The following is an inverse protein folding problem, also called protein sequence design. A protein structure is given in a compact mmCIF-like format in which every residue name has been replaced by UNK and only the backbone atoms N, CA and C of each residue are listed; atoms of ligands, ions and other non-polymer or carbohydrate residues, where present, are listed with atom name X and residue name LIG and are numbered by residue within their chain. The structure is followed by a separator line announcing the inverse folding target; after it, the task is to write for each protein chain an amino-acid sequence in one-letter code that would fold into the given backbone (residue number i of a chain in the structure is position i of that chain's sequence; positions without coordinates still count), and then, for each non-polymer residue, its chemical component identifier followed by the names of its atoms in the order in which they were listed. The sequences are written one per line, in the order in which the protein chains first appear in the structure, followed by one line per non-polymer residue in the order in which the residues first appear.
data_IF_470138238866
#
_entry.id   IF_470138238866
#
_cell.length_a   1.000
_cell.length_b   1.000
_cell.length_c   1.000
_cell.angle_alpha   90.00
_cell.angle_beta   90.00
_cell.angle_gamma   90.00
#
_symmetry.space_group_name_H-M   'P 1'
#
loop_
_entity.id
_entity.type
_entity.pdbx_description
1 polymer ?
#
# COMPACT_ATOMS: atom_id res chain seq x y z
N UNK A 1 -9.62 19.91 16.03
CA UNK A 1 -8.25 18.81 16.45
C UNK A 1 -7.36 19.68 15.35
N UNK A 2 -5.83 19.27 16.11
CA UNK A 2 -4.49 19.21 15.62
C UNK A 2 -3.41 18.40 15.75
N UNK A 3 -2.73 18.25 14.72
CA UNK A 3 -1.87 17.17 15.19
C UNK A 3 -0.49 17.76 15.68
N UNK A 4 0.15 17.57 16.92
CA UNK A 4 0.54 18.01 18.08
C UNK A 4 1.90 17.51 17.66
N UNK A 5 2.02 16.02 17.19
CA UNK A 5 3.98 15.23 17.00
C UNK A 5 3.16 14.47 15.53
N UNK A 6 4.02 14.33 14.75
CA UNK A 6 3.81 12.71 14.01
C UNK A 6 5.66 12.29 14.27
N UNK A 7 5.33 10.92 14.78
CA UNK A 7 6.75 10.54 14.96
C UNK A 7 6.78 8.85 14.32
N UNK A 8 7.61 8.92 13.57
CA UNK A 8 7.81 7.17 13.06
C UNK A 8 8.78 6.23 14.03
N UNK A 9 8.18 4.98 14.30
CA UNK A 9 9.20 4.08 15.36
C UNK A 9 9.19 2.97 14.03
N UNK A 10 10.58 2.86 13.47
CA UNK A 10 11.05 1.79 12.57
C UNK A 10 11.46 0.28 13.08
N UNK A 11 10.90 0.55 14.30
CA UNK A 11 11.39 -1.17 15.35
C UNK A 11 10.56 -1.06 16.48
N UNK A 12 11.10 -2.20 17.31
CA UNK A 12 10.19 -2.10 18.86
C UNK A 12 10.05 -0.74 19.43
N UNK A 13 9.28 -0.57 19.78
CA UNK A 13 8.83 0.88 20.42
C UNK A 13 7.89 0.66 22.07
N UNK A 14 7.62 1.33 23.10
CA UNK A 14 6.67 1.38 23.84
C UNK A 14 5.26 1.33 23.29
N UNK A 15 4.99 1.46 21.79
CA UNK A 15 3.59 1.13 21.50
C UNK A 15 3.61 -0.10 21.03
N UNK A 16 4.53 -0.61 20.06
CA UNK A 16 4.62 -1.93 19.44
C UNK A 16 5.79 -2.08 18.80
N UNK A 17 5.61 -3.91 19.00
CA UNK A 17 7.18 -4.41 18.44
C UNK A 17 7.01 -4.44 17.01
N UNK A 18 5.80 -4.29 16.04
CA UNK A 18 6.34 -3.46 15.09
C UNK A 18 6.45 -1.99 14.63
N UNK A 19 6.73 -1.86 13.30
CA UNK A 19 7.12 -0.42 13.18
C UNK A 19 5.78 0.17 12.95
N UNK A 20 5.21 1.54 13.69
CA UNK A 20 4.43 2.10 13.76
C UNK A 20 4.88 3.78 13.50
N UNK A 21 3.54 4.36 13.18
CA UNK A 21 2.97 5.87 13.14
C UNK A 21 2.52 5.84 14.52
N UNK A 22 3.19 6.86 15.33
CA UNK A 22 2.31 7.73 16.18
C UNK A 22 1.86 9.02 15.94
N UNK A 23 0.80 9.52 15.87
CA UNK A 23 0.15 10.92 15.88
C UNK A 23 -0.53 11.27 17.28
N UNK A 24 0.25 12.00 17.54
CA UNK A 24 -0.26 12.60 18.99
C UNK A 24 -1.44 13.67 18.64
N UNK A 25 -2.65 13.66 18.60
CA UNK A 25 -3.70 13.87 18.13
C UNK A 25 -4.18 15.01 19.31
N UNK A 26 -4.05 16.16 19.27
CA UNK A 26 -5.59 17.17 19.94
C UNK A 26 -6.66 17.12 20.00
N UNK A 27 -7.64 16.76 20.18
CA UNK A 27 -9.19 16.51 19.48
C UNK A 27 -9.49 18.32 19.63
N UNK A 28 -9.33 19.11 20.33
CA UNK A 28 -10.04 20.10 20.71
C UNK A 28 -11.22 19.64 21.30
N UNK A 29 -11.89 21.08 20.64
CA UNK A 29 -13.48 20.57 21.06
C UNK A 29 -14.08 19.52 20.10
N UNK A 30 -13.51 18.37 19.78
CA UNK A 30 -13.90 17.30 19.28
C UNK A 30 -14.23 16.52 20.15
N UNK A 31 -13.21 16.25 21.52
CA UNK A 31 -13.24 15.47 22.26
C UNK A 31 -14.80 15.69 22.97
N UNK A 32 -15.74 16.68 22.87
CA UNK A 32 -16.91 16.67 23.21
C UNK A 32 -18.37 15.43 22.09
N UNK A 33 -17.39 15.49 20.82
CA UNK A 33 -18.07 14.90 19.70
C UNK A 33 -17.64 13.47 19.23
N UNK A 34 -18.02 12.59 19.89
CA UNK A 34 -18.17 10.95 19.35
C UNK A 34 -18.91 10.46 18.59
N UNK A 35 -18.47 9.65 17.82
CA UNK A 35 -18.64 9.42 16.53
C UNK A 35 -20.49 9.91 16.50
N UNK A 36 -21.04 9.28 17.18
CA UNK A 36 -22.80 8.84 17.25
C UNK A 36 -23.43 10.18 17.35
N UNK A 37 -22.54 10.98 18.26
CA UNK A 37 -23.11 12.61 18.34
C UNK A 37 -22.77 13.26 16.56
N UNK A 38 -22.12 13.13 15.72
CA UNK A 38 -22.04 13.84 14.74
C UNK A 38 -23.03 13.21 13.72
N UNK A 39 -24.10 13.99 13.34
CA UNK A 39 -25.00 13.41 12.37
C UNK A 39 -24.81 12.69 11.40
N UNK A 40 -24.83 11.96 10.74
CA UNK A 40 -24.95 11.28 9.56
C UNK A 40 -23.12 10.38 9.34
N UNK A 41 -22.60 10.94 10.20
CA UNK A 41 -21.56 11.17 10.02
C UNK A 41 -20.61 9.05 9.94
N UNK A 42 -21.38 8.23 10.96
CA UNK A 42 -21.28 6.82 10.54
C UNK A 42 -21.29 6.50 9.43
N UNK A 43 -22.68 6.84 8.87
CA UNK A 43 -23.36 6.45 7.73
C UNK A 43 -22.12 6.79 6.22
N UNK A 44 -21.99 8.10 6.18
CA UNK A 44 -21.18 8.65 5.35
C UNK A 44 -19.68 7.98 4.82
N UNK A 45 -19.61 7.86 5.67
CA UNK A 45 -17.42 7.04 6.38
C UNK A 45 -18.15 5.58 5.54
N UNK A 46 -19.06 5.21 5.94
CA UNK A 46 -19.49 3.54 5.57
C UNK A 46 -19.75 3.78 4.16
N UNK A 47 -20.37 4.37 4.13
CA UNK A 47 -20.46 4.60 2.23
C UNK A 47 -19.28 4.72 1.45
N UNK A 48 -18.46 5.91 1.98
CA UNK A 48 -17.00 5.80 0.95
C UNK A 48 -16.05 4.67 1.78
N UNK A 49 -15.99 3.79 2.49
CA UNK A 49 -15.27 2.81 3.11
C UNK A 49 -15.97 1.88 3.67
N UNK A 50 -16.80 1.10 2.74
CA UNK A 50 -17.41 -0.39 3.19
C UNK A 50 -16.71 -1.09 3.82
N UNK A 51 -15.61 -1.13 2.69
CA UNK A 51 -14.91 -2.62 3.13
C UNK A 51 -14.45 -2.17 4.95
N UNK A 52 -14.58 -1.21 5.66
CA UNK A 52 -14.39 -0.96 7.09
C UNK A 52 -15.32 -1.82 7.92
N UNK A 53 -15.94 -2.36 7.24
CA UNK A 53 -16.99 -3.18 7.70
C UNK A 53 -16.21 -4.85 8.46
N UNK A 54 -15.18 -4.67 7.65
CA UNK A 54 -14.10 -6.16 7.92
C UNK A 54 -13.23 -6.01 9.22
N UNK A 55 -13.13 -4.50 9.94
CA UNK A 55 -12.16 -4.30 11.06
C UNK A 55 -12.54 -4.94 12.43
N UNK A 56 -12.03 -6.02 13.32
CA UNK A 56 -12.70 -6.32 14.28
C UNK A 56 -12.45 -5.49 15.18
N UNK A 57 -11.31 -4.63 15.60
CA UNK A 57 -11.42 -3.28 16.29
C UNK A 57 -11.25 -4.39 17.69
N UNK A 58 -11.83 -3.89 19.26
CA UNK A 58 -11.33 -4.12 20.27
C UNK A 58 -12.33 -6.31 20.08
N UNK A 59 -13.32 -5.87 19.56
CA UNK A 59 -13.92 -6.94 19.54
C UNK A 59 -13.38 -8.38 18.46
N UNK A 60 -12.45 -8.48 18.08
CA UNK A 60 -11.75 -9.63 16.97
C UNK A 60 -12.28 -9.87 16.06
N UNK A 61 -13.62 -9.57 15.50
CA UNK A 61 -14.54 -10.50 14.55
C UNK A 61 -14.78 -8.90 13.75
N UNK A 62 -14.70 -10.00 12.55
CA UNK A 62 -15.67 -8.38 11.13
C UNK A 62 -16.77 -7.76 11.99
N UNK A 63 -17.22 -6.62 11.81
CA UNK A 63 -18.13 -5.45 11.80
C UNK A 63 -17.82 -5.21 13.11
N UNK A 64 -16.73 -5.61 14.34
CA UNK A 64 -16.39 -5.04 15.20
C UNK A 64 -16.39 -3.61 15.62
N UNK A 65 -15.09 -2.82 14.78
CA UNK A 65 -15.29 -1.61 14.19
C UNK A 65 -16.17 -0.76 14.26
N UNK A 66 -17.11 -1.33 13.25
CA UNK A 66 -18.53 -0.60 12.98
C UNK A 66 -19.93 -1.00 14.34
N UNK A 67 -19.57 -1.40 14.81
CA UNK A 67 -20.21 -1.35 16.15
C UNK A 67 -19.92 -0.66 16.93
N UNK A 68 -18.17 -0.44 17.28
CA UNK A 68 -17.60 0.70 17.93
C UNK A 68 -18.37 2.50 17.73
N UNK A 69 -18.78 2.53 16.96
CA UNK A 69 -18.97 4.04 15.95
C UNK A 69 -20.33 3.81 16.62
N UNK A 70 -20.97 3.25 17.21
CA UNK A 70 -22.54 3.18 17.66
C UNK A 70 -22.56 2.95 19.43
N UNK A 71 -21.82 2.44 19.83
CA UNK A 71 -21.53 1.14 20.44
C UNK A 71 -21.68 2.78 22.15
N UNK A 72 -22.34 2.13 23.65
CA UNK A 72 -22.41 3.24 24.63
C UNK A 72 -21.03 3.41 25.30
N UNK A 73 -20.37 4.17 25.85
CA UNK A 73 -19.10 4.19 26.53
C UNK A 73 -19.16 3.76 28.15
N UNK A 74 -18.03 3.76 28.78
CA UNK A 74 -18.82 3.63 30.72
C UNK A 74 -18.81 5.27 31.31
N UNK A 75 -19.26 6.33 30.31
CA UNK A 75 -19.45 7.84 30.85
C UNK A 75 -20.82 8.30 30.28
N UNK A 76 -21.33 7.12 29.43
CA UNK A 76 -22.66 7.14 29.00
C UNK A 76 -22.71 7.94 28.02
N UNK A 77 -21.48 8.22 27.20
CA UNK A 77 -21.88 8.93 25.53
C UNK A 77 -21.59 7.77 24.76
N UNK A 78 -22.23 8.22 23.56
CA UNK A 78 -22.10 6.93 22.51
C UNK A 78 -21.03 6.57 21.17
N UNK A 79 -20.67 6.15 20.33
CA UNK A 79 -19.76 5.85 19.56
C UNK A 79 -18.36 6.72 19.97
N UNK A 80 -17.35 6.45 19.30
CA UNK A 80 -15.67 6.53 19.60
C UNK A 80 -15.55 8.06 19.05
N UNK A 81 -14.00 8.18 19.47
CA UNK A 81 -13.55 9.59 19.75
C UNK A 81 -12.85 9.28 17.87
N UNK A 82 -12.44 10.64 17.85
CA UNK A 82 -12.09 10.70 16.20
C UNK A 82 -10.72 10.02 15.93
N UNK A 83 -10.13 9.99 16.79
CA UNK A 83 -8.74 9.49 16.91
C UNK A 83 -8.80 7.84 16.60
N UNK A 84 -9.48 7.49 17.28
CA UNK A 84 -9.84 6.28 16.71
C UNK A 84 -10.24 5.35 15.52
N UNK A 85 -11.14 5.99 14.76
CA UNK A 85 -11.88 6.99 13.42
C UNK A 85 -10.66 6.57 13.02
N UNK A 86 -9.93 7.93 12.82
CA UNK A 86 -8.35 7.92 12.03
C UNK A 86 -7.59 7.14 12.08
N UNK A 87 -7.13 6.11 13.07
CA UNK A 87 -6.71 4.83 13.37
C UNK A 87 -6.92 4.02 11.78
N UNK A 88 -8.52 3.68 12.33
CA UNK A 88 -8.99 2.33 11.57
C UNK A 88 -9.26 2.93 9.84
N UNK A 89 -9.53 3.90 9.88
CA UNK A 89 -8.70 4.66 8.07
C UNK A 89 -7.93 4.53 7.68
N UNK A 90 -6.87 5.16 8.27
CA UNK A 90 -4.98 4.95 7.86
C UNK A 90 -4.53 3.41 7.65
N UNK A 91 -5.08 2.36 8.50
CA UNK A 91 -5.30 0.91 8.50
C UNK A 91 -5.86 0.55 7.20
N UNK A 92 -6.70 1.25 6.80
CA UNK A 92 -8.13 0.27 5.47
C UNK A 92 -6.97 1.20 4.64
N UNK A 93 -6.77 2.68 4.28
CA UNK A 93 -6.23 2.98 3.00
C UNK A 93 -5.33 2.39 2.90
N UNK A 94 -4.15 1.76 3.59
CA UNK A 94 -2.85 0.79 3.38
C UNK A 94 -3.46 -0.08 2.81
N UNK A 95 -4.40 -0.91 3.39
CA UNK A 95 -4.61 -2.21 2.87
C UNK A 95 -5.39 -1.95 1.52
N UNK A 96 -5.91 -1.13 1.29
CA UNK A 96 -6.59 -0.85 -0.22
C UNK A 96 -5.02 -0.65 -0.88
N UNK A 97 -4.57 0.04 -0.48
CA UNK A 97 -2.66 0.18 -1.35
C UNK A 97 -2.45 -0.85 -1.27
N UNK A 98 -2.41 -2.12 -0.83
CA UNK A 98 -2.01 -3.28 -1.43
C UNK A 98 -0.88 -3.49 -0.02
N UNK A 99 -0.91 -2.98 1.00
CA UNK A 99 -0.27 -2.96 2.31
C UNK A 99 -1.37 -3.85 3.48
N UNK A 100 -0.81 -4.96 3.94
CA UNK A 100 -1.58 -5.68 4.67
C UNK A 100 -1.20 -5.49 6.44
N UNK A 101 -1.64 -4.48 6.77
CA UNK A 101 -1.49 -4.08 8.40
C UNK A 101 -2.62 -3.84 9.03
N UNK A 102 -2.53 -4.39 10.51
CA UNK A 102 -3.60 -4.72 11.39
C UNK A 102 -3.78 -4.35 13.10
N UNK A 103 -2.62 -3.51 12.74
CA UNK A 103 -1.97 -3.15 14.30
C UNK A 103 -2.52 -1.57 14.09
N UNK A 104 -3.26 -1.38 15.50
CA UNK A 104 -4.15 -0.02 15.56
C UNK A 104 -3.89 0.05 16.80
N UNK A 105 -3.63 1.39 17.52
CA UNK A 105 -4.35 1.39 19.13
C UNK A 105 -3.98 2.88 19.42
N UNK A 106 -5.55 3.44 19.91
CA UNK A 106 -5.37 4.74 20.05
C UNK A 106 -5.64 5.20 21.55
N UNK A 107 -5.00 6.10 22.13
CA UNK A 107 -4.56 6.28 24.16
C UNK A 107 -5.01 7.03 24.20
N UNK A 108 -5.30 7.83 25.22
CA UNK A 108 -5.50 9.16 25.73
C UNK A 108 -3.80 9.34 26.41
N UNK A 109 -3.38 10.67 26.12
CA UNK A 109 -2.49 11.07 26.55
C UNK A 109 -2.53 11.56 28.59
N UNK A 110 -1.54 10.67 29.22
CA UNK A 110 -1.56 11.00 30.71
C UNK A 110 -1.63 12.29 30.84
N UNK A 111 -2.60 13.59 31.92
CA UNK A 111 -2.82 14.83 32.26
C UNK A 111 -2.70 15.35 31.23
N UNK A 112 -3.47 15.41 29.70
CA UNK A 112 -3.77 16.15 28.81
C UNK A 112 -5.13 15.44 28.53
N UNK A 113 -6.38 16.05 28.99
CA UNK A 113 -7.69 15.54 28.56
C UNK A 113 -7.86 16.34 27.06
N UNK A 114 -8.40 15.87 25.97
CA UNK A 114 -9.08 15.77 24.84
C UNK A 114 -7.62 15.43 24.03
N UNK A 115 -6.10 14.76 24.38
CA UNK A 115 -5.10 14.41 23.54
C UNK A 115 -4.84 13.08 23.55
N UNK A 116 -4.84 12.15 22.44
CA UNK A 116 -4.54 11.24 22.22
C UNK A 116 -3.12 10.63 21.31
N UNK A 117 -2.74 9.75 21.66
CA UNK A 117 -1.52 8.89 20.85
C UNK A 117 -2.78 8.33 19.65
N UNK A 118 -2.63 8.36 18.28
CA UNK A 118 -3.22 7.62 17.45
C UNK A 118 -2.03 6.77 17.00
N UNK A 119 -2.30 5.38 17.14
CA UNK A 119 -0.69 4.32 16.73
C UNK A 119 -1.37 3.58 15.61
N UNK A 120 -0.74 3.37 14.60
CA UNK A 120 -1.15 2.52 13.66
C UNK A 120 0.17 1.74 13.41
N UNK A 121 0.08 0.41 12.62
CA UNK A 121 1.71 -0.36 11.92
C UNK A 121 1.58 0.67 10.83
N UNK A 122 2.28 0.30 9.85
CA UNK A 122 2.90 -0.07 8.83
C UNK A 122 3.91 -0.87 7.94
N UNK A 123 4.65 -1.33 6.73
CA UNK A 123 5.09 -1.83 6.26
C UNK A 123 6.03 -1.05 5.38
N UNK A 124 5.19 -0.15 4.69
CA UNK A 124 5.89 1.20 3.84
C UNK A 124 5.70 2.68 4.46
N UNK A 125 6.80 3.07 5.09
CA UNK A 125 6.64 4.43 5.74
C UNK A 125 5.90 5.58 4.97
N UNK A 126 6.16 5.47 3.55
CA UNK A 126 5.73 6.95 3.02
C UNK A 126 4.11 6.69 3.21
N UNK A 127 3.69 5.14 2.38
CA UNK A 127 2.45 4.94 2.00
C UNK A 127 1.34 4.78 3.75
N UNK A 128 1.98 4.30 4.66
CA UNK A 128 1.61 4.78 6.21
C UNK A 128 1.07 6.49 6.44
N UNK A 129 2.53 7.21 6.28
CA UNK A 129 1.94 8.79 6.23
C UNK A 129 1.40 9.36 5.53
N UNK A 130 1.35 8.80 4.61
CA UNK A 130 0.14 9.74 3.19
C UNK A 130 -1.34 9.28 3.43
N UNK A 131 -1.39 7.48 4.39
CA UNK A 131 -2.98 7.23 4.36
C UNK A 131 -3.13 8.02 6.17
N UNK A 132 -2.82 8.55 6.86
CA UNK A 132 -2.52 8.92 7.95
C UNK A 132 -2.78 10.66 7.69
N UNK A 133 -2.62 11.28 7.02
CA UNK A 133 -3.06 12.37 6.62
C UNK A 133 -4.17 12.29 5.76
N UNK A 134 -4.60 11.43 4.56
CA UNK A 134 -5.66 11.23 4.04
C UNK A 134 -6.99 10.43 5.28
N UNK A 135 -6.70 10.10 5.58
CA UNK A 135 -7.77 9.77 6.88
C UNK A 135 -7.91 10.69 7.68
N UNK A 136 -7.13 11.63 8.29
CA UNK A 136 -7.43 13.10 8.76
C UNK A 136 -8.44 13.53 7.97
N UNK A 137 -8.19 14.09 6.72
CA UNK A 137 -9.17 14.34 6.05
C UNK A 137 -10.14 13.97 5.57
N UNK A 138 -9.99 12.92 5.22
CA UNK A 138 -11.47 12.46 4.82
C UNK A 138 -12.74 12.60 6.31
N UNK A 139 -11.48 12.27 7.32
CA UNK A 139 -12.28 12.51 8.78
C UNK A 139 -13.09 13.90 9.15
N UNK A 140 -11.96 15.37 8.63
CA UNK A 140 -11.96 16.52 8.58
C UNK A 140 -13.66 16.47 7.58
N UNK A 141 -13.41 15.90 6.26
CA UNK A 141 -14.55 16.20 4.91
C UNK A 141 -16.41 15.92 5.78
N UNK A 142 -16.16 14.52 6.80
CA UNK A 142 -17.32 14.50 6.98
C UNK A 142 -17.85 15.14 8.21
N UNK A 143 -17.38 16.15 8.94
CA UNK A 143 -17.85 16.95 10.03
C UNK A 143 -18.47 17.69 9.37
N UNK A 144 -19.53 18.28 10.38
CA UNK A 144 -20.59 19.39 10.01
C UNK A 144 -19.74 20.99 9.94
N UNK A 145 -19.88 22.04 8.79
CA UNK A 145 -18.96 22.77 8.85
C UNK A 145 -18.80 24.10 9.94
N UNK A 146 -19.74 23.77 11.00
CA UNK A 146 -20.13 24.14 12.51
C UNK A 146 -19.05 23.64 13.49
N UNK A 147 -18.45 22.72 13.19
CA UNK A 147 -17.38 22.41 14.14
C UNK A 147 -16.01 22.47 13.64
N UNK A 148 -15.60 22.52 14.67
CA UNK A 148 -14.20 23.49 14.52
C UNK A 148 -12.52 23.15 13.98
N UNK A 149 -13.06 21.82 13.40
CA UNK A 149 -12.22 20.87 12.81
C UNK A 149 -12.32 20.47 10.93
N UNK A 150 -13.91 20.94 10.73
CA UNK A 150 -14.66 20.66 9.38
C UNK A 150 -13.30 21.32 8.21
N UNK A 151 -13.08 20.54 7.44
CA UNK A 151 -12.82 20.84 5.97
C UNK A 151 -12.96 22.16 6.07
N UNK A 152 -12.66 23.90 5.55
CA UNK A 152 -12.67 24.81 4.95
C UNK A 152 -13.57 24.64 3.54
N UNK A 153 -14.60 25.63 3.60
CA UNK A 153 -15.57 24.89 2.14
C UNK A 153 -15.02 24.77 0.92
N UNK A 154 -13.97 25.69 1.04
CA UNK A 154 -13.00 25.86 -0.77
C UNK A 154 -12.30 24.42 -0.34
N UNK A 155 -11.47 23.77 0.68
CA UNK A 155 -10.86 22.59 0.65
C UNK A 155 -11.69 21.43 0.50
N UNK A 156 -13.23 21.68 1.29
CA UNK A 156 -14.13 20.32 0.72
C UNK A 156 -14.67 20.14 -0.53
N UNK A 157 -14.42 21.40 -1.14
CA UNK A 157 -15.04 21.19 -2.44
C UNK A 157 -14.19 20.97 -3.18
N UNK A 158 -12.68 21.19 -3.14
CA UNK A 158 -11.95 20.11 -4.09
C UNK A 158 -11.22 18.94 -3.47
N UNK A 159 -11.89 18.55 -2.37
CA UNK A 159 -11.77 17.21 -1.47
C UNK A 159 -12.21 15.80 -2.70
N UNK A 160 -11.73 14.69 -3.07
CA UNK A 160 -12.58 13.64 -3.59
C UNK A 160 -11.79 12.47 -2.80
N UNK A 161 -12.38 11.73 -1.99
CA UNK A 161 -11.87 11.09 -1.35
C UNK A 161 -11.46 9.24 -2.05
N UNK A 162 -12.38 9.26 -2.93
CA UNK A 162 -11.77 8.69 -3.98
C UNK A 162 -10.39 8.68 -5.17
N UNK A 163 -10.72 9.43 -5.67
CA UNK A 163 -9.47 10.06 -6.52
C UNK A 163 -8.30 10.36 -5.92
N UNK A 164 -8.52 10.86 -4.45
CA UNK A 164 -7.12 11.08 -3.56
C UNK A 164 -6.47 9.37 -3.25
N UNK A 165 -7.12 8.72 -3.06
CA UNK A 165 -7.22 7.48 -2.93
C UNK A 165 -6.19 6.57 -3.80
N UNK A 166 -7.13 6.43 -4.94
CA UNK A 166 -6.76 6.18 -6.03
C UNK A 166 -5.87 6.15 -6.64
N UNK A 167 -5.58 8.12 -6.03
CA UNK A 167 -3.78 8.70 -6.32
C UNK A 167 -2.88 8.19 -5.40
N UNK A 168 -3.32 7.55 -4.24
CA UNK A 168 -2.23 7.16 -3.42
C UNK A 168 -1.71 5.77 -3.51
N UNK A 169 -2.91 5.22 -3.91
CA UNK A 169 -2.87 3.53 -4.36
C UNK A 169 -1.47 3.38 -5.60
N UNK A 170 -1.97 4.21 -6.80
CA UNK A 170 -1.10 4.21 -7.98
C UNK A 170 0.33 4.26 -7.31
N UNK A 171 0.54 5.66 -6.25
CA UNK A 171 1.79 6.00 -5.60
C UNK A 171 2.71 4.24 -4.85
N UNK A 172 1.69 3.61 -4.54
CA UNK A 172 2.05 3.45 -3.72
C UNK A 172 2.85 1.86 -4.42
N UNK A 173 1.72 1.34 -5.27
CA UNK A 173 2.50 0.57 -6.34
C UNK A 173 3.55 0.83 -6.70
N UNK A 174 4.38 1.99 -6.90
CA UNK A 174 5.51 2.40 -7.00
C UNK A 174 6.59 1.69 -5.93
N UNK A 175 6.08 1.78 -4.77
CA UNK A 175 6.91 1.85 -3.68
C UNK A 175 6.78 0.34 -2.96
N UNK A 176 5.62 -0.22 -3.05
CA UNK A 176 5.17 -1.57 -2.39
C UNK A 176 6.26 -2.70 -3.26
N UNK A 177 6.65 -3.53 -2.87
CA UNK A 177 7.22 -4.77 -3.70
C UNK A 177 6.15 -5.14 -4.32
N UNK A 178 6.72 -5.52 -5.49
CA UNK A 178 6.12 -6.55 -6.39
C UNK A 178 5.83 -7.45 -6.12
N UNK A 179 4.63 -8.86 -6.46
CA UNK A 179 4.40 -9.79 -6.19
C UNK A 179 5.26 -10.75 -5.88
N UNK A 180 5.97 -11.04 -7.30
CA UNK A 180 7.44 -11.97 -6.60
C UNK A 180 8.45 -11.70 -5.59
N UNK A 181 8.83 -10.69 -5.57
CA UNK A 181 9.49 -10.04 -4.71
C UNK A 181 8.86 -10.21 -3.15
N UNK A 182 7.48 -9.50 -2.87
CA UNK A 182 6.61 -9.78 -1.66
C UNK A 182 6.58 -11.20 -1.27
N UNK A 183 6.39 -12.19 -2.61
CA UNK A 183 6.32 -13.70 -1.81
C UNK A 183 7.55 -13.91 -1.35
N UNK A 184 8.54 -13.90 -1.99
CA UNK A 184 9.82 -14.60 -1.31
C UNK A 184 10.30 -13.62 -0.15
N UNK A 185 10.02 -12.27 0.31
CA UNK A 185 10.63 -11.83 1.68
C UNK A 185 9.69 -11.96 2.67
N UNK A 186 8.05 -12.51 2.26
CA UNK A 186 7.05 -13.25 3.23
C UNK A 186 7.70 -14.86 3.54
N UNK A 187 7.64 -15.74 2.36
CA UNK A 187 8.74 -16.82 2.55
C UNK A 187 9.96 -16.70 3.71
N UNK A 188 10.97 -15.98 3.55
CA UNK A 188 12.27 -15.58 3.89
C UNK A 188 11.81 -15.25 5.83
N UNK A 189 10.49 -13.98 5.51
CA UNK A 189 10.61 -13.53 7.17
C UNK A 189 9.74 -14.71 7.97
N UNK A 190 8.96 -15.72 7.33
CA UNK A 190 8.47 -17.36 8.13
C UNK A 190 9.19 -18.02 8.48
N UNK A 191 10.63 -17.82 7.34
CA UNK A 191 11.83 -18.79 7.92
C UNK A 191 12.36 -17.79 9.59
N UNK A 192 12.33 -16.65 9.48
CA UNK A 192 13.25 -15.96 10.21
C UNK A 192 14.99 -15.28 9.83
N UNK A 193 14.37 -15.49 8.44
CA UNK A 193 15.49 -14.72 7.86
C UNK A 193 15.15 -13.23 7.53
N UNK A 194 15.78 -12.53 8.22
CA UNK A 194 15.86 -11.04 7.86
C UNK A 194 15.34 -10.27 6.77
N UNK A 195 14.93 -9.29 5.63
CA UNK A 195 14.62 -8.82 4.50
C UNK A 195 14.53 -7.58 4.59
N UNK A 196 15.17 -6.94 4.14
CA UNK A 196 16.03 -5.16 4.37
C UNK A 196 15.76 -5.17 2.91
N UNK A 197 15.16 -4.00 2.65
CA UNK A 197 14.89 -3.18 1.75
C UNK A 197 15.72 -1.91 1.31
N UNK A 198 16.28 -2.17 0.31
CA UNK A 198 17.69 -1.51 -0.12
C UNK A 198 17.25 0.39 -1.34
N UNK A 199 16.54 0.10 -1.32
CA UNK A 199 15.86 0.88 -2.65
C UNK A 199 14.28 0.96 -2.64
N UNK A 200 13.88 2.00 -3.30
CA UNK A 200 12.21 1.89 -4.29
C UNK A 200 12.27 1.24 -4.95
N UNK A 201 13.26 0.58 -5.93
CA UNK A 201 12.96 -0.07 -7.25
C UNK A 201 13.13 -1.94 -6.64
N UNK A 202 12.72 -2.23 -5.43
CA UNK A 202 12.24 -3.66 -5.21
C UNK A 202 13.44 -4.37 -4.85
N UNK A 203 14.86 -3.35 -4.37
CA UNK A 203 16.56 -4.39 -4.22
C UNK A 203 15.93 -4.78 -2.76
N UNK A 204 16.01 -5.53 -2.42
CA UNK A 204 15.86 -6.65 -1.13
C UNK A 204 17.39 -7.33 -0.81
N UNK A 205 17.43 -7.16 0.29
CA UNK A 205 18.73 -8.02 1.14
C UNK A 205 18.17 -9.00 1.85
N UNK A 206 18.30 -9.86 1.80
CA UNK A 206 18.09 -11.55 2.79
C UNK A 206 19.11 -11.70 3.29
N UNK A 207 18.87 -12.01 5.06
CA UNK A 207 20.12 -12.27 6.00
C UNK A 207 21.11 -11.19 6.10
N UNK A 208 22.29 -11.51 6.91
CA UNK A 208 23.16 -10.78 7.29
C UNK A 208 24.78 -10.90 7.16
N UNK A 209 25.64 -10.01 6.93
CA UNK A 209 27.09 -10.72 7.39
C UNK A 209 27.18 -11.22 6.06
N UNK A 210 28.12 -12.10 6.18
CA UNK A 210 28.66 -13.14 4.81
C UNK A 210 27.78 -14.06 4.48
N UNK A 211 26.73 -13.94 5.49
CA UNK A 211 25.26 -14.76 4.53
C UNK A 211 24.07 -14.29 3.90
N UNK A 212 24.38 -12.70 3.84
CA UNK A 212 23.70 -11.85 3.35
C UNK A 212 23.61 -12.30 1.55
N UNK A 213 21.73 -12.39 0.92
CA UNK A 213 22.02 -12.37 -0.42
C UNK A 213 21.75 -11.43 -0.82
N UNK A 214 21.59 -10.90 -2.31
CA UNK A 214 20.22 -9.94 -2.76
C UNK A 214 19.50 -10.28 -3.66
N UNK A 215 18.05 -10.15 -3.53
CA UNK A 215 17.01 -9.93 -4.63
C UNK A 215 16.61 -9.06 -5.61
N UNK A 216 16.26 -8.95 -6.68
CA UNK A 216 15.38 -8.69 -7.10
C UNK A 216 14.39 -8.79 -7.83
N UNK A 217 13.33 -8.88 -7.39
CA UNK A 217 12.30 -10.10 -8.24
C UNK A 217 12.59 -11.07 -7.94
N UNK A 218 12.63 -12.31 -8.95
CA UNK A 218 13.35 -13.61 -9.41
C UNK A 218 14.94 -13.82 -9.36
N UNK A 219 15.72 -12.13 -10.27
CA UNK A 219 16.79 -12.08 -10.02
C UNK A 219 17.94 -12.14 -8.45
N UNK A 220 18.78 -13.05 -8.36
CA UNK A 220 19.15 -13.10 -7.12
C UNK A 220 21.04 -12.43 -7.60
N UNK A 221 21.42 -12.70 -6.42
CA UNK A 221 23.10 -11.98 -6.49
C UNK A 221 24.29 -13.06 -6.87
N UNK A 222 22.99 -14.27 -7.27
CA UNK A 222 24.12 -15.43 -7.99
C UNK A 222 23.77 -15.55 -8.99
N UNK A 223 22.78 -14.88 -10.00
CA UNK A 223 22.91 -14.60 -11.45
C UNK A 223 23.53 -14.06 -11.90
N UNK A 224 24.09 -15.03 -12.86
CA UNK A 224 25.27 -13.94 -13.43
C UNK A 224 24.86 -13.00 -14.71
N UNK A 225 25.71 -11.76 -14.26
CA UNK A 225 24.95 -10.56 -15.47
C UNK A 225 25.04 -11.14 -16.87
N UNK A 226 26.22 -12.04 -17.42
CA UNK A 226 26.02 -12.61 -18.49
C UNK A 226 24.61 -13.27 -18.89
N UNK A 227 24.09 -14.25 -17.77
CA UNK A 227 22.59 -14.96 -18.15
C UNK A 227 21.95 -14.06 -18.17
N UNK A 228 21.80 -13.04 -17.37
CA UNK A 228 20.53 -12.04 -17.40
C UNK A 228 20.15 -11.41 -18.96
N UNK A 229 21.52 -10.63 -19.35
CA UNK A 229 21.47 -10.06 -20.35
C UNK A 229 21.32 -11.08 -21.65
N UNK A 230 21.80 -12.42 -22.12
CA UNK A 230 21.35 -13.35 -22.49
C UNK A 230 19.94 -13.43 -22.82
N UNK A 231 19.51 -13.98 -21.84
CA UNK A 231 18.40 -14.22 -21.55
C UNK A 231 17.16 -13.06 -21.78
N UNK A 232 17.85 -11.88 -21.96
CA UNK A 232 16.82 -10.51 -21.99
C UNK A 232 16.98 -10.32 -24.03
N UNK A 233 18.22 -10.83 -24.23
CA UNK A 233 17.83 -10.67 -25.70
C UNK A 233 17.36 -12.05 -26.52
N UNK A 234 16.01 -11.58 -27.05
CA UNK A 234 15.03 -12.76 -27.77
C UNK A 234 16.13 -13.45 -28.94
N UNK A 235 16.63 -12.74 -29.42
CA UNK A 235 17.45 -13.13 -30.97
C UNK A 235 18.77 -14.59 -29.98
N UNK A 236 19.66 -13.67 -29.42
CA UNK A 236 20.50 -14.75 -29.26
C UNK A 236 20.07 -15.55 -27.92
N UNK A 237 18.73 -15.78 -27.19
CA UNK A 237 18.01 -16.57 -26.45
C UNK A 237 17.53 -17.31 -27.39
N UNK A 238 17.29 -17.15 -28.62
CA UNK A 238 16.23 -18.27 -29.77
C UNK A 238 17.44 -18.98 -30.47
N UNK A 239 18.99 -18.40 -30.48
CA UNK A 239 19.76 -18.98 -31.42
C UNK A 239 20.17 -19.76 -30.34
N UNK A 240 20.86 -19.63 -28.99
CA UNK A 240 21.44 -20.81 -28.41
C UNK A 240 20.45 -21.74 -28.06
N UNK A 241 19.16 -21.56 -27.87
CA UNK A 241 18.03 -22.94 -27.76
C UNK A 241 18.00 -23.38 -29.07
N UNK A 242 18.27 -23.01 -29.97
CA UNK A 242 18.29 -23.66 -31.35
C UNK A 242 19.39 -24.46 -31.31
N UNK A 243 20.72 -23.85 -31.64
CA UNK A 243 21.89 -24.58 -31.83
C UNK A 243 22.18 -25.32 -30.59
N UNK A 244 21.39 -25.90 -29.49
CA UNK A 244 21.25 -26.74 -28.28
C UNK A 244 19.99 -27.97 -28.99
N UNK A 245 19.58 -27.69 -30.03
CA UNK A 245 18.72 -28.83 -30.64
C UNK A 245 17.65 -28.77 -29.83
N UNK A 246 16.80 -27.37 -28.84
CA UNK A 246 15.66 -27.17 -28.41
C UNK A 246 14.42 -26.31 -29.42
N UNK A 247 13.43 -26.97 -29.95
CA UNK A 247 12.60 -26.03 -30.63
C UNK A 247 12.34 -24.88 -30.23
N UNK A 248 12.34 -24.16 -31.37
CA UNK A 248 12.04 -22.46 -30.98
C UNK A 248 11.23 -22.15 -32.22
N UNK A 249 10.38 -21.07 -31.77
CA UNK A 249 9.42 -20.53 -32.65
C UNK A 249 10.34 -20.05 -33.89
N UNK A 250 9.20 -20.20 -35.10
CA UNK A 250 9.61 -19.33 -36.34
C UNK A 250 9.68 -18.23 -36.23
N UNK A 251 10.53 -17.51 -36.60
CA UNK A 251 10.65 -15.76 -36.36
C UNK A 251 11.58 -15.03 -37.41
N UNK A 252 10.88 -13.63 -37.60
CA UNK A 252 12.18 -13.10 -38.44
C UNK A 252 11.91 -11.53 -37.80
N UNK A 253 13.21 -11.54 -38.17
CA UNK A 253 13.66 -9.77 -37.45
C UNK A 253 12.83 -9.34 -38.33
N UNK A 254 12.61 -7.45 -37.79
CA UNK A 254 12.08 -6.68 -39.24
C UNK A 254 12.65 -5.51 -38.73
N UNK A 255 12.89 -4.42 -39.63
CA UNK A 255 12.94 -3.54 -39.15
C UNK A 255 11.84 -1.89 -39.64
N UNK A 256 11.29 -2.62 -40.39
CA UNK A 256 10.48 -1.40 -41.22
C UNK A 256 8.78 -2.31 -41.03
N UNK A 257 7.63 -1.63 -41.47
CA UNK A 257 6.43 -2.03 -41.58
C UNK A 257 6.57 -3.00 -42.81
N UNK A 258 7.43 -2.17 -43.91
CA UNK A 258 7.00 -3.06 -45.49
C UNK A 258 7.79 -4.58 -45.33
N UNK A 259 8.95 -4.63 -44.29
CA UNK A 259 9.50 -5.89 -44.04
C UNK A 259 8.85 -7.10 -43.01
N UNK A 260 8.13 -6.12 -42.16
CA UNK A 260 6.99 -7.01 -41.45
C UNK A 260 5.59 -7.49 -42.24
N UNK A 261 5.52 -6.90 -43.45
CA UNK A 261 4.10 -7.52 -44.15
C UNK A 261 4.91 -8.19 -45.01
N UNK A 262 6.08 -8.58 -45.37
CA UNK A 262 7.03 -9.50 -46.35
C UNK A 262 7.07 -10.68 -45.82
N UNK A 263 7.71 -10.54 -44.40
CA UNK A 263 8.10 -11.70 -42.69
C UNK A 263 6.43 -12.17 -42.79
N UNK A 264 5.45 -11.62 -42.79
CA UNK A 264 3.74 -11.99 -42.58
C UNK A 264 3.29 -13.04 -43.67
N UNK A 265 3.35 -12.79 -44.97
CA UNK A 265 3.66 -13.36 -45.79
C UNK A 265 4.06 -15.00 -45.92
N UNK A 266 5.23 -15.09 -45.45
CA UNK A 266 6.15 -16.13 -45.65
C UNK A 266 6.18 -16.73 -44.39
N UNK A 267 6.04 -16.32 -43.24
CA UNK A 267 5.71 -17.26 -42.50
C UNK A 267 4.16 -17.84 -42.41
N UNK A 268 3.08 -17.10 -42.25
CA UNK A 268 1.63 -17.19 -42.50
C UNK A 268 1.06 -16.74 -41.55
N UNK A 269 -0.23 -16.38 -41.18
CA UNK A 269 -0.99 -16.22 -40.26
C UNK A 269 -1.29 -17.35 -39.33
N UNK A 270 -1.96 -17.56 -37.97
CA UNK A 270 -1.63 -15.95 -37.56
C UNK A 270 -0.03 -15.75 -37.01
N UNK A 271 0.17 -14.80 -36.64
CA UNK A 271 1.03 -13.85 -36.02
C UNK A 271 1.52 -12.95 -34.95
N UNK A 272 2.63 -13.22 -34.43
CA UNK A 272 2.70 -12.31 -33.26
C UNK A 272 3.88 -11.40 -33.57
N UNK A 273 3.66 -9.98 -33.61
CA UNK A 273 4.89 -9.09 -33.35
C UNK A 273 5.14 -8.17 -31.96
N UNK A 274 6.38 -8.44 -31.77
CA UNK A 274 6.96 -7.83 -30.51
C UNK A 274 8.09 -7.43 -30.64
N UNK A 275 8.51 -6.36 -29.86
CA UNK A 275 9.72 -5.33 -29.53
C UNK A 275 10.85 -6.41 -29.35
N UNK A 276 11.92 -5.71 -29.43
CA UNK A 276 12.98 -6.69 -29.82
C UNK A 276 13.13 -6.83 -28.26
N UNK A 277 13.63 -5.25 -27.70
CA UNK A 277 14.36 -4.81 -26.71
C UNK A 277 13.49 -4.26 -25.34
N UNK A 278 11.95 -4.97 -25.54
CA UNK A 278 11.27 -4.87 -24.38
C UNK A 278 10.34 -6.03 -23.87
N UNK A 279 10.32 -5.90 -22.30
CA UNK A 279 10.31 -6.97 -21.67
C UNK A 279 9.06 -6.70 -21.17
N UNK A 280 8.08 -7.56 -20.17
CA UNK A 280 6.77 -7.72 -19.36
C UNK A 280 5.35 -7.51 -20.55
N UNK A 281 5.42 -8.16 -22.06
CA UNK A 281 4.30 -7.78 -22.24
C UNK A 281 3.98 -6.47 -23.24
N UNK A 282 5.14 -5.71 -23.30
CA UNK A 282 4.48 -4.46 -23.87
C UNK A 282 4.86 -4.61 -25.30
N UNK A 283 4.17 -3.76 -25.76
CA UNK A 283 4.29 -3.39 -27.47
C UNK A 283 4.20 -4.98 -28.05
N UNK A 284 3.10 -5.56 -27.77
CA UNK A 284 2.93 -6.87 -28.54
C UNK A 284 2.04 -6.27 -29.20
N UNK A 285 1.87 -7.18 -30.39
CA UNK A 285 0.37 -6.88 -30.80
C UNK A 285 0.32 -8.38 -31.31
N UNK A 286 -1.27 -9.13 -31.42
CA UNK A 286 -1.48 -10.68 -31.61
C UNK A 286 -2.49 -10.43 -33.04
#
# INVERSE_FOLDING_TARGET
MRVVETRVYRGPSPYGYNPVIRITLDLEELEEWPSARIPGFNERLLELMPTLAEHGCSYGTPGGFVRRLSDENDDGTRGTWMGHVIEHVALEIQCLAGTEVTYGKTRSVPGQPGVYHVIYSFIEEQVGLEAGELAMRLVRSLLPPELPSALPPEELAAFDFVRERDALIARAQDIVLGPTTSALVAEARRRGIPAIRLDEHSLVQLGYGKYQQRIRASVTSKTSHIAVETASDKELTIRLLSDAGIPTPRHILVRSADEAVEAAERLGYPLVTKPLDVSHGRGISL
#
